data_IF_018954748186
#
_entry.id   IF_018954748186
#
_cell.length_a   1.000
_cell.length_b   1.000
_cell.length_c   1.000
_cell.angle_alpha   90.00
_cell.angle_beta   90.00
_cell.angle_gamma   90.00
#
_symmetry.space_group_name_H-M   'P 1'
#
loop_
_entity.id
_entity.type
_entity.pdbx_description
1 polymer ?
#
# COMPACT_ATOMS: atom_id res chain seq x y z
N UNK A 1 -21.75 -6.87 -2.39
CA UNK A 1 -21.11 -5.93 -2.92
C UNK A 1 -20.46 -5.05 -4.11
N UNK A 2 -20.25 -3.62 -4.22
CA UNK A 2 -20.21 -4.31 -5.53
C UNK A 2 -18.97 -3.87 -5.74
N UNK A 3 -19.09 -4.65 -6.99
CA UNK A 3 -16.91 -4.49 -7.66
C UNK A 3 -16.04 -3.63 -7.47
N UNK A 4 -14.68 -4.44 -7.30
CA UNK A 4 -13.81 -2.93 -7.33
C UNK A 4 -13.98 -1.76 -8.55
N UNK A 5 -14.56 -2.48 -9.68
CA UNK A 5 -14.38 -1.23 -10.73
C UNK A 5 -15.44 -0.34 -10.57
N UNK A 6 -16.76 -0.93 -9.62
CA UNK A 6 -17.97 -0.26 -9.60
C UNK A 6 -17.56 0.99 -8.20
N UNK A 7 -16.59 0.42 -7.42
CA UNK A 7 -16.47 1.20 -6.34
C UNK A 7 -15.18 1.97 -6.74
N UNK A 8 -14.43 2.27 -7.52
CA UNK A 8 -13.36 2.87 -8.52
C UNK A 8 -14.04 3.91 -8.75
N UNK A 9 -15.26 3.59 -10.15
CA UNK A 9 -15.91 4.87 -10.67
C UNK A 9 -17.10 5.72 -9.45
N UNK A 10 -17.10 4.80 -8.89
CA UNK A 10 -18.12 5.72 -7.57
C UNK A 10 -17.56 6.85 -6.74
N UNK A 11 -16.05 6.61 -6.82
CA UNK A 11 -15.31 7.07 -5.90
C UNK A 11 -14.92 8.72 -6.29
N UNK A 12 -14.67 9.21 -5.00
CA UNK A 12 -13.87 10.94 -5.94
C UNK A 12 -12.57 10.28 -6.19
N UNK A 13 -11.94 11.25 -7.32
CA UNK A 13 -10.83 10.86 -7.86
C UNK A 13 -9.55 11.65 -7.21
N UNK A 14 -8.70 11.54 -7.15
CA UNK A 14 -7.42 11.95 -6.17
C UNK A 14 -7.12 13.17 -7.10
N UNK A 15 -7.04 14.25 -6.82
CA UNK A 15 -6.34 15.46 -7.77
C UNK A 15 -5.42 16.08 -7.05
N UNK A 16 -4.47 16.27 -8.29
CA UNK A 16 -3.02 17.10 -8.05
C UNK A 16 -2.67 18.09 -7.49
N UNK A 17 -2.19 17.91 -6.03
CA UNK A 17 -1.89 19.46 -4.85
C UNK A 17 -0.60 19.65 -5.22
N UNK A 18 -0.15 20.60 -5.44
CA UNK A 18 1.21 21.54 -5.63
C UNK A 18 1.90 20.35 -6.23
N UNK A 19 3.27 20.56 -6.04
CA UNK A 19 4.37 20.28 -6.59
C UNK A 19 4.69 18.79 -6.53
N UNK A 20 4.83 17.84 -7.02
CA UNK A 20 5.61 16.76 -6.88
C UNK A 20 7.51 16.48 -6.86
N UNK A 21 7.80 15.82 -6.08
CA UNK A 21 9.27 15.93 -6.61
C UNK A 21 9.69 14.84 -7.17
N UNK A 22 11.17 14.45 -7.99
CA UNK A 22 11.35 13.69 -8.86
C UNK A 22 11.33 12.19 -8.30
N UNK A 23 11.46 12.45 -7.02
CA UNK A 23 11.47 11.28 -5.77
C UNK A 23 11.66 11.57 -4.98
N UNK A 24 10.68 10.44 -4.12
CA UNK A 24 10.65 10.42 -2.61
C UNK A 24 10.22 8.54 -1.95
N UNK A 25 10.67 8.76 -1.07
CA UNK A 25 10.30 7.53 -0.05
C UNK A 25 9.93 7.28 1.04
N UNK A 26 9.16 6.67 1.51
CA UNK A 26 8.54 6.78 3.15
C UNK A 26 9.08 5.66 4.06
N UNK A 27 9.79 5.26 4.64
CA UNK A 27 10.11 4.01 4.90
C UNK A 27 9.93 3.75 6.63
N UNK A 28 9.21 3.50 7.29
CA UNK A 28 8.60 3.66 8.76
C UNK A 28 10.21 3.06 9.18
N UNK A 29 10.13 3.41 10.89
CA UNK A 29 11.02 2.67 11.65
C UNK A 29 10.48 1.29 12.03
N UNK A 30 9.59 0.39 12.22
CA UNK A 30 8.88 -1.06 12.39
C UNK A 30 8.29 -0.88 11.31
N UNK A 31 7.92 -2.06 10.89
CA UNK A 31 7.48 -2.70 10.04
C UNK A 31 7.23 -4.24 10.71
N UNK A 32 5.55 -5.17 10.18
CA UNK A 32 5.54 -6.10 10.76
C UNK A 32 4.62 -7.03 9.79
N UNK A 33 4.42 -8.22 10.04
CA UNK A 33 3.13 -9.40 9.29
C UNK A 33 1.50 -8.56 9.18
N UNK A 34 1.83 -8.24 10.22
CA UNK A 34 0.24 -8.01 11.05
C UNK A 34 -0.39 -9.43 10.98
N UNK A 35 0.06 -10.41 11.24
CA UNK A 35 -0.42 -11.92 10.55
C UNK A 35 -0.84 -12.31 9.20
N UNK A 36 -0.43 -11.43 8.23
CA UNK A 36 -1.05 -11.46 7.03
C UNK A 36 -0.07 -12.69 5.99
N UNK A 37 0.76 -13.33 7.14
CA UNK A 37 1.37 -14.75 6.97
C UNK A 37 0.46 -15.71 7.32
N UNK A 38 -0.59 -15.58 8.49
CA UNK A 38 -1.58 -16.79 8.48
C UNK A 38 -3.25 -16.11 7.99
N UNK A 39 -3.44 -15.22 8.08
CA UNK A 39 -5.02 -14.85 7.82
C UNK A 39 -4.49 -14.12 6.30
N UNK A 40 -5.74 -14.21 5.71
CA UNK A 40 -5.99 -13.08 4.67
C UNK A 40 -6.68 -12.21 5.27
N UNK A 41 -5.62 -11.37 5.62
CA UNK A 41 -6.23 -10.01 6.12
C UNK A 41 -5.33 -8.81 5.52
N UNK A 42 -4.82 -9.42 4.62
CA UNK A 42 -4.15 -7.99 3.97
C UNK A 42 -4.14 -6.28 3.54
N UNK A 43 -5.47 -6.49 3.58
CA UNK A 43 -6.29 -4.98 3.44
C UNK A 43 -6.13 -4.48 4.94
N UNK A 44 -6.41 -5.28 6.21
CA UNK A 44 -6.46 -4.27 7.21
C UNK A 44 -4.58 -4.43 7.74
N UNK A 45 -3.73 -5.29 7.02
CA UNK A 45 -2.46 -5.31 7.55
C UNK A 45 -1.76 -3.70 6.31
N UNK A 46 -2.33 -3.76 5.72
CA UNK A 46 -2.11 -2.30 5.17
C UNK A 46 -2.50 -1.01 5.69
N UNK A 47 -4.20 -0.97 6.13
CA UNK A 47 -4.09 0.03 7.11
C UNK A 47 -3.33 0.09 8.03
N UNK A 48 -2.50 -0.78 8.64
CA UNK A 48 -1.84 -0.61 10.05
C UNK A 48 -0.37 0.06 9.12
N UNK A 49 0.59 -0.80 8.11
CA UNK A 49 1.16 0.06 7.36
C UNK A 49 0.96 1.93 7.56
N UNK A 50 -0.12 1.88 6.52
CA UNK A 50 -0.62 3.32 6.77
C UNK A 50 -0.30 4.35 8.39
N UNK A 51 -0.80 3.60 9.26
CA UNK A 51 -0.41 3.96 10.41
C UNK A 51 0.87 4.39 10.61
N UNK A 52 1.92 3.27 10.49
CA UNK A 52 3.40 3.17 10.23
C UNK A 52 3.69 4.63 9.94
N UNK A 53 3.10 4.04 8.47
CA UNK A 53 3.63 6.00 7.81
C UNK A 53 3.52 7.21 8.10
N UNK A 54 2.29 7.24 9.07
CA UNK A 54 1.98 8.88 9.91
C UNK A 54 3.07 9.32 10.22
N UNK A 55 3.09 10.78 10.27
CA UNK A 55 3.95 11.71 11.29
C UNK A 55 3.36 12.24 12.46
N UNK A 56 3.76 11.83 13.77
CA UNK A 56 5.00 10.66 14.09
C UNK A 56 4.18 9.10 13.65
N UNK A 57 5.23 8.37 13.59
CA UNK A 57 4.89 7.11 13.45
C UNK A 57 3.65 6.43 14.66
N UNK A 58 2.77 5.54 13.64
CA UNK A 58 2.09 5.33 14.74
C UNK A 58 1.82 3.35 14.44
N UNK A 59 3.33 3.00 15.29
CA UNK A 59 2.85 1.65 15.30
C UNK A 59 1.48 0.64 16.10
N UNK A 60 0.84 0.06 15.07
CA UNK A 60 -0.25 -0.81 15.73
C UNK A 60 0.17 -2.29 15.52
N UNK A 61 -0.05 -2.33 17.23
CA UNK A 61 0.29 -3.91 17.44
C UNK A 61 -0.86 -5.22 16.68
N UNK A 62 0.13 -5.86 16.23
CA UNK A 62 -0.49 -7.28 15.78
C UNK A 62 -1.95 -7.95 15.82
N UNK A 63 -1.43 -7.79 17.59
CA UNK A 63 -2.53 -8.34 17.89
C UNK A 63 -3.89 -7.01 18.07
N UNK A 64 -3.97 -6.08 17.75
CA UNK A 64 -4.50 -5.13 17.87
C UNK A 64 -5.54 -5.06 16.17
N UNK A 65 -4.51 -5.63 15.35
CA UNK A 65 -4.68 -5.42 14.10
C UNK A 65 -5.43 -6.65 13.50
N UNK A 66 -5.46 -7.96 14.22
CA UNK A 66 -6.14 -9.06 14.16
C UNK A 66 -7.55 -9.07 14.76
N UNK A 67 -7.54 -7.97 15.88
CA UNK A 67 -8.45 -8.36 16.73
C UNK A 67 -9.77 -7.08 16.09
N UNK A 68 -9.74 -6.41 15.20
CA UNK A 68 -10.11 -5.28 14.19
C UNK A 68 -10.44 -6.03 13.43
N UNK A 69 -9.91 -7.24 12.63
CA UNK A 69 -10.01 -8.36 11.67
C UNK A 69 -11.47 -8.91 12.04
N UNK A 70 -11.24 -9.65 13.06
CA UNK A 70 -11.88 -10.08 13.51
C UNK A 70 -13.18 -9.60 14.16
N UNK A 71 -13.18 -8.75 14.41
CA UNK A 71 -14.66 -7.83 15.44
C UNK A 71 -15.31 -7.85 13.85
N UNK A 72 -14.84 -7.31 12.43
CA UNK A 72 -15.73 -6.62 11.27
C UNK A 72 -15.46 -8.06 10.58
N UNK A 73 -15.18 -9.08 10.32
CA UNK A 73 -15.54 -10.58 9.71
C UNK A 73 -14.72 -10.21 8.63
N UNK A 74 -13.60 -9.50 8.30
CA UNK A 74 -12.68 -9.53 7.53
C UNK A 74 -11.26 -9.88 7.49
N UNK A 75 -11.25 -10.97 8.40
CA UNK A 75 -9.69 -11.49 9.00
C UNK A 75 -9.35 -12.62 7.79
N UNK A 76 -10.42 -13.32 7.17
CA UNK A 76 -10.37 -14.08 5.76
C UNK A 76 -10.38 -13.84 4.66
N UNK A 77 -10.21 -12.63 4.40
CA UNK A 77 -10.33 -12.03 3.28
C UNK A 77 -11.41 -11.19 2.86
N UNK A 78 -11.31 -9.69 2.07
CA UNK A 78 -12.24 -8.49 2.12
C UNK A 78 -11.69 -8.07 0.61
N UNK A 79 -13.20 -7.14 0.62
CA UNK A 79 -12.93 -6.45 -0.54
C UNK A 79 -12.19 -5.13 0.07
N UNK A 80 -11.01 -4.70 -0.57
CA UNK A 80 -10.33 -3.70 -0.31
C UNK A 80 -11.43 -2.39 0.17
N UNK A 81 -12.55 -1.72 -1.17
CA UNK A 81 -13.37 -0.73 -0.48
C UNK A 81 -14.11 -0.65 0.80
N UNK A 82 -14.49 -2.05 1.10
CA UNK A 82 -15.61 -2.63 2.14
C UNK A 82 -14.30 -2.01 3.45
N UNK A 83 -13.27 -2.72 3.56
CA UNK A 83 -12.20 -2.00 4.54
C UNK A 83 -12.09 -0.54 4.99
N UNK A 84 -12.19 -0.04 3.70
CA UNK A 84 -11.48 1.68 3.51
C UNK A 84 -13.13 1.99 4.30
N UNK A 85 -14.17 1.61 3.83
CA UNK A 85 -15.38 2.47 4.76
C UNK A 85 -15.41 2.14 5.83
N UNK A 86 -15.13 0.73 6.65
CA UNK A 86 -14.91 0.14 7.99
C UNK A 86 -13.89 1.54 9.19
N UNK A 87 -13.13 1.36 7.85
CA UNK A 87 -11.72 2.16 8.74
C UNK A 87 -12.26 3.82 9.10
N UNK A 88 -13.00 4.36 8.21
CA UNK A 88 -13.18 5.93 8.39
C UNK A 88 -14.53 6.06 9.44
N UNK A 89 -14.66 4.73 10.53
CA UNK A 89 -15.90 5.06 11.37
C UNK A 89 -15.49 3.91 12.27
N UNK A 90 -14.84 2.89 12.32
CA UNK A 90 -13.96 2.31 13.56
C UNK A 90 -12.95 1.85 12.87
N UNK A 91 -11.59 2.70 13.68
CA UNK A 91 -10.47 2.45 13.29
C UNK A 91 -10.02 1.51 14.47
N UNK A 92 -8.79 1.52 14.72
CA UNK A 92 -7.92 0.59 15.46
C UNK A 92 -7.80 1.34 16.60
N UNK A 93 -8.30 0.78 18.34
CA UNK A 93 -7.50 1.56 19.32
C UNK A 93 -7.02 0.67 20.22
N UNK A 94 -6.12 1.71 20.32
CA UNK A 94 -4.77 1.56 21.42
C UNK A 94 -4.45 2.74 22.11
N UNK A 95 -3.87 2.70 23.29
CA UNK A 95 -3.57 3.56 24.04
C UNK A 95 -4.65 4.31 24.61
N UNK A 96 -5.80 4.47 24.60
CA UNK A 96 -6.88 5.58 24.88
C UNK A 96 -7.29 6.16 23.44
N UNK A 97 -6.70 6.03 22.43
CA UNK A 97 -7.22 7.52 20.93
C UNK A 97 -7.49 5.84 20.25
N UNK A 98 -8.42 6.38 19.04
CA UNK A 98 -9.31 5.45 18.12
C UNK A 98 -8.14 6.05 16.84
N UNK A 99 -7.59 5.92 15.95
CA UNK A 99 -7.21 5.47 14.52
C UNK A 99 -7.93 5.39 13.86
N UNK A 100 -8.58 6.63 13.18
CA UNK A 100 -9.35 6.68 11.51
C UNK A 100 -9.01 6.43 10.73
N UNK A 101 -9.04 6.87 9.93
CA UNK A 101 -8.72 6.79 8.89
C UNK A 101 -10.15 8.56 7.83
N UNK A 102 -9.32 9.06 6.85
CA UNK A 102 -10.22 10.11 6.10
C UNK A 102 -10.74 9.51 5.03
N UNK A 103 -11.78 10.36 4.31
CA UNK A 103 -12.15 9.30 3.06
C UNK A 103 -11.09 8.91 2.07
N UNK A 104 -11.72 7.48 1.41
CA UNK A 104 -10.78 7.02 0.53
C UNK A 104 -11.21 8.10 -1.03
N UNK A 105 -9.78 7.65 -1.76
CA UNK A 105 -10.42 8.77 -3.14
C UNK A 105 -9.71 7.82 -3.83
N UNK A 106 -10.18 7.50 -5.25
CA UNK A 106 -9.32 6.84 -6.00
C UNK A 106 -8.17 7.18 -6.77
N UNK A 107 -7.03 6.29 -7.05
CA UNK A 107 -6.05 7.12 -7.65
C UNK A 107 -6.01 6.19 -9.21
N UNK A 108 -5.62 7.23 -10.29
CA UNK A 108 -5.22 6.97 -11.68
C UNK A 108 -3.71 6.17 -11.49
N UNK A 109 -3.77 5.03 -11.02
CA UNK A 109 -2.24 4.30 -11.35
C UNK A 109 -1.59 4.14 -12.89
N UNK A 110 -2.29 4.43 -13.83
CA UNK A 110 -1.98 3.90 -14.83
C UNK A 110 -1.12 5.60 -15.10
N UNK A 111 -1.35 6.46 -14.42
CA UNK A 111 -0.97 8.09 -15.02
C UNK A 111 0.22 8.50 -14.03
N UNK A 112 1.31 8.17 -14.22
CA UNK A 112 2.37 8.17 -12.95
C UNK A 112 2.51 9.89 -11.92
N UNK A 113 1.81 10.79 -12.99
CA UNK A 113 1.81 12.20 -12.10
C UNK A 113 1.29 12.17 -10.99
N UNK A 114 -0.57 11.50 -11.76
CA UNK A 114 -1.40 11.33 -10.43
C UNK A 114 -0.93 10.46 -9.26
N UNK A 115 0.00 8.94 -9.86
CA UNK A 115 0.02 8.38 -8.38
C UNK A 115 1.06 9.04 -7.75
N UNK A 116 2.43 9.52 -8.19
CA UNK A 116 3.18 9.74 -7.67
C UNK A 116 3.22 10.91 -6.70
N UNK A 117 2.28 12.17 -6.83
CA UNK A 117 1.17 12.95 -6.23
C UNK A 117 0.56 12.56 -5.44
N UNK A 118 -0.11 11.39 -5.28
CA UNK A 118 -1.29 10.65 -4.12
C UNK A 118 -0.58 9.82 -3.11
N UNK A 119 1.13 9.57 -3.63
CA UNK A 119 2.11 8.90 -2.93
C UNK A 119 2.56 10.23 -1.77
N UNK A 120 3.17 10.88 -2.24
CA UNK A 120 4.00 12.40 -2.15
C UNK A 120 3.04 12.69 -0.82
N UNK A 121 1.80 13.35 -1.20
CA UNK A 121 0.44 14.19 -0.30
C UNK A 121 -0.07 13.43 1.11
N UNK A 122 -0.57 11.75 0.60
CA UNK A 122 -1.09 11.14 1.25
C UNK A 122 -0.53 9.73 1.40
N UNK A 123 0.85 9.68 1.71
CA UNK A 123 1.60 8.19 1.65
C UNK A 123 0.72 7.58 2.28
N UNK A 124 0.81 5.98 2.77
CA UNK A 124 0.27 5.28 1.49
C UNK A 124 -0.44 5.30 0.10
N UNK A 125 -0.19 4.88 -0.92
CA UNK A 125 -1.37 4.74 -2.03
C UNK A 125 -1.17 3.13 -1.90
N UNK A 126 -2.60 2.26 -1.46
CA UNK A 126 -3.11 1.34 -1.47
C UNK A 126 -3.58 0.60 -2.71
N UNK A 127 -2.98 -0.38 -3.14
CA UNK A 127 -3.70 -1.08 -4.34
C UNK A 127 -3.89 -2.54 -4.43
N UNK A 128 -4.59 -3.25 -4.86
CA UNK A 128 -5.50 -4.31 -5.20
C UNK A 128 -4.31 -4.60 -5.84
N UNK A 129 -3.61 -6.04 -5.95
CA UNK A 129 -3.36 -6.78 -7.21
C UNK A 129 -3.64 -8.05 -7.47
N UNK A 130 -2.59 -8.47 -8.54
CA UNK A 130 -2.36 -9.78 -8.12
C UNK A 130 -1.18 -10.33 -8.15
N UNK A 131 -1.02 -11.47 -7.13
CA UNK A 131 0.14 -11.52 -6.25
C UNK A 131 0.71 -12.69 -6.51
N UNK A 132 0.51 -13.24 -8.03
CA UNK A 132 1.20 -14.51 -8.44
C UNK A 132 2.37 -14.25 -8.47
N UNK A 133 2.89 -13.47 -9.75
CA UNK A 133 4.11 -13.06 -9.70
C UNK A 133 4.89 -12.39 -8.59
N UNK A 134 4.57 -11.32 -7.39
CA UNK A 134 5.42 -11.33 -6.52
C UNK A 134 6.07 -11.96 -5.57
N UNK A 135 4.56 -13.42 -5.34
CA UNK A 135 5.22 -14.52 -4.98
C UNK A 135 6.66 -15.07 -5.05
N UNK A 136 7.17 -14.95 -6.25
CA UNK A 136 8.44 -15.27 -6.75
C UNK A 136 9.85 -14.51 -6.40
N UNK A 137 9.37 -13.05 -6.11
CA UNK A 137 10.44 -12.89 -5.86
C UNK A 137 10.32 -11.63 -4.71
N UNK A 138 9.39 -11.34 -4.02
CA UNK A 138 9.08 -11.51 -2.48
C UNK A 138 9.91 -12.43 -1.64
N UNK A 139 10.67 -12.01 -0.92
CA UNK A 139 11.26 -12.49 0.75
C UNK A 139 10.44 -11.98 1.72
N UNK A 140 9.78 -12.74 2.25
CA UNK A 140 9.10 -11.97 3.60
C UNK A 140 10.24 -11.78 4.59
N UNK A 141 9.64 -10.49 5.02
CA UNK A 141 10.52 -10.02 6.40
C UNK A 141 11.95 -9.64 5.92
N UNK A 142 12.27 -9.29 4.59
CA UNK A 142 13.76 -8.69 4.14
C UNK A 142 13.43 -7.98 3.41
N UNK A 143 13.65 -6.46 3.46
CA UNK A 143 13.89 -5.50 2.51
C UNK A 143 14.28 -5.47 1.39
N UNK A 144 14.26 -4.52 0.42
CA UNK A 144 15.01 -4.64 -0.95
C UNK A 144 15.33 -5.83 -2.16
N UNK A 145 14.05 -6.31 -2.32
CA UNK A 145 14.26 -7.31 -3.33
C UNK A 145 13.47 -6.14 -4.44
N UNK A 146 13.73 -6.75 -5.30
CA UNK A 146 13.33 -5.97 -7.06
C UNK A 146 12.54 -6.79 -7.78
N UNK A 147 11.65 -6.15 -8.23
CA UNK A 147 10.23 -6.71 -9.17
C UNK A 147 10.46 -6.19 -10.36
N UNK A 148 10.83 -7.00 -11.46
CA UNK A 148 10.61 -6.31 -13.18
C UNK A 148 10.06 -7.85 -13.78
N UNK A 149 9.62 -6.96 -14.98
CA UNK A 149 9.18 -7.65 -15.76
C UNK A 149 7.92 -9.00 -16.14
N UNK A 150 7.10 -8.61 -15.28
CA UNK A 150 5.63 -8.78 -14.48
C UNK A 150 5.03 -8.39 -15.87
N UNK A 151 3.81 -9.71 -16.11
CA UNK A 151 3.00 -9.80 -17.41
C UNK A 151 2.06 -9.47 -16.81
N UNK A 152 0.66 -8.98 -17.90
CA UNK A 152 -0.46 -8.67 -17.55
C UNK A 152 -1.25 -9.82 -16.64
N UNK A 153 -1.75 -9.23 -15.85
CA UNK A 153 -2.37 -9.94 -14.73
C UNK A 153 -3.18 -9.11 -13.96
N UNK A 154 -4.93 -9.91 -14.03
CA UNK A 154 -6.20 -9.05 -13.50
C UNK A 154 -6.49 -9.97 -12.38
N UNK A 155 -6.48 -11.27 -11.90
CA UNK A 155 -6.17 -11.94 -11.01
C UNK A 155 -6.20 -11.43 -9.48
N UNK A 156 -6.90 -10.13 -9.16
CA UNK A 156 -6.54 -9.44 -8.02
C UNK A 156 -7.31 -10.14 -6.65
N UNK A 157 -6.22 -10.53 -5.95
CA UNK A 157 -6.32 -11.35 -4.71
C UNK A 157 -5.39 -10.98 -3.61
N UNK A 158 -4.87 -9.82 -3.76
CA UNK A 158 -3.89 -9.46 -2.60
C UNK A 158 -4.10 -7.82 -2.48
N UNK A 159 -3.81 -7.14 -1.30
CA UNK A 159 -3.88 -5.71 -1.43
C UNK A 159 -2.20 -5.54 -0.46
N UNK A 160 -1.50 -4.76 -1.28
CA UNK A 160 -0.48 -3.75 -1.26
C UNK A 160 -0.28 -2.46 -0.89
N UNK A 161 1.04 -1.80 -0.51
CA UNK A 161 1.09 -0.28 -0.37
C UNK A 161 2.20 -0.14 -1.20
N UNK A 162 2.13 1.75 -2.10
CA UNK A 162 3.33 2.09 -2.69
C UNK A 162 3.37 3.27 -1.69
N UNK A 163 4.63 3.33 -1.26
CA UNK A 163 5.20 4.33 -0.38
C UNK A 163 6.62 5.24 -0.75
N UNK A 164 6.58 4.95 -2.06
CA UNK A 164 7.83 5.71 -2.64
C UNK A 164 7.99 5.37 -4.21
N UNK A 165 8.30 6.18 -4.70
CA UNK A 165 8.94 6.57 -6.53
C UNK A 165 10.09 7.02 -6.90
N UNK A 166 10.28 6.59 -7.99
CA UNK A 166 11.79 7.00 -8.65
C UNK A 166 12.56 6.72 -9.30
N UNK A 167 13.79 6.69 -9.70
CA UNK A 167 14.58 5.89 -10.52
C UNK A 167 14.99 4.33 -10.02
N UNK A 168 14.72 2.94 -10.82
CA UNK A 168 14.41 2.15 -9.47
C UNK A 168 16.21 1.44 -9.00
N UNK A 169 17.23 2.17 -9.53
CA UNK A 169 18.30 1.75 -8.87
C UNK A 169 18.72 3.55 -7.61
N UNK A 170 17.96 4.07 -8.01
CA UNK A 170 17.90 5.33 -6.58
C UNK A 170 16.90 4.37 -5.56
N UNK A 171 15.95 4.09 -5.43
CA UNK A 171 15.07 2.84 -4.99
C UNK A 171 15.65 2.07 -4.33
N UNK A 172 16.75 0.96 -5.10
CA UNK A 172 17.20 -0.05 -4.70
C UNK A 172 18.52 0.57 -3.21
N UNK A 173 19.21 1.93 -3.56
CA UNK A 173 20.32 2.25 -2.39
C UNK A 173 19.43 2.65 -1.70
N UNK A 174 18.09 3.19 -1.55
CA UNK A 174 17.58 3.89 -0.63
C UNK A 174 16.85 2.73 0.37
N UNK A 175 16.51 1.47 -0.27
CA UNK A 175 16.09 0.08 0.52
C UNK A 175 17.11 -0.91 0.67
N UNK A 176 18.63 -0.57 0.25
CA UNK A 176 19.86 -1.26 0.96
C UNK A 176 19.79 -2.36 -0.21
N UNK A 177 19.01 -2.40 -1.17
CA UNK A 177 18.93 -3.75 -2.02
C UNK A 177 20.53 -4.80 -2.00
N UNK A 178 20.42 -6.16 -1.86
CA UNK A 178 21.54 -6.48 -2.30
C UNK A 178 21.60 -6.90 -3.91
N UNK A 179 20.23 -6.71 -4.38
CA UNK A 179 20.26 -6.90 -6.06
C UNK A 179 20.33 -5.44 -6.93
N UNK A 180 21.13 -5.78 -8.06
CA UNK A 180 20.90 -4.36 -8.83
C UNK A 180 19.67 -4.49 -10.06
N UNK A 181 18.83 -3.19 -9.89
CA UNK A 181 17.82 -3.61 -11.01
C UNK A 181 18.52 -3.73 -12.46
N UNK A 182 17.66 -4.20 -13.36
CA UNK A 182 18.44 -4.58 -15.16
C UNK A 182 18.35 -3.46 -15.74
N UNK A 183 17.47 -2.58 -15.48
CA UNK A 183 17.57 -0.98 -15.57
C UNK A 183 17.25 0.10 -14.83
N UNK A 184 18.64 0.76 -14.36
CA UNK A 184 18.26 1.43 -12.86
C UNK A 184 17.86 2.97 -12.83
N UNK A 185 17.35 3.35 -14.22
CA UNK A 185 16.61 4.56 -14.86
C UNK A 185 15.70 4.03 -14.95
N UNK A 186 15.27 3.16 -15.12
CA UNK A 186 13.68 3.04 -14.82
C UNK A 186 12.62 3.38 -14.21
N UNK A 187 11.94 4.22 -14.50
CA UNK A 187 10.66 4.53 -13.59
C UNK A 187 10.50 3.49 -12.37
N UNK A 188 10.24 3.72 -11.05
CA UNK A 188 9.14 2.60 -10.18
C UNK A 188 8.61 3.26 -8.81
N UNK A 189 8.39 1.89 -8.37
CA UNK A 189 7.97 2.55 -6.78
C UNK A 189 8.59 1.35 -5.88
N UNK A 190 8.33 2.60 -4.69
CA UNK A 190 8.78 1.35 -3.50
C UNK A 190 7.30 0.86 -3.35
N UNK A 191 7.32 -0.21 -3.01
CA UNK A 191 5.99 -1.41 -2.72
C UNK A 191 5.87 -2.39 -1.22
N UNK A 192 5.52 -2.00 -0.34
CA UNK A 192 5.26 -2.36 1.04
C UNK A 192 4.19 -4.12 0.85
N UNK A 193 4.76 -5.22 1.49
CA UNK A 193 3.74 -6.08 1.42
C UNK A 193 4.58 -7.02 2.37
N UNK A 194 4.12 -8.07 3.16
CA UNK A 194 4.64 -9.14 3.91
C UNK A 194 5.44 -8.93 4.36
N UNK A 195 5.37 -7.82 5.93
CA UNK A 195 6.83 -7.36 6.34
C UNK A 195 8.00 -6.92 5.89
N UNK A 196 8.25 -6.27 4.42
CA UNK A 196 9.10 -5.88 3.77
C UNK A 196 8.65 -4.65 2.72
N UNK A 197 10.02 -4.05 2.58
CA UNK A 197 9.80 -3.30 1.27
C UNK A 197 10.59 -3.39 0.04
N UNK A 198 9.95 -3.53 -0.92
CA UNK A 198 10.80 -3.59 -2.22
C UNK A 198 11.18 -2.75 -3.14
N UNK A 199 11.44 -2.80 -4.36
CA UNK A 199 11.39 -1.78 -5.67
C UNK A 199 10.37 -2.71 -6.89
N UNK A 200 10.01 -2.37 -7.31
CA UNK A 200 8.97 -2.79 -8.47
C UNK A 200 8.69 -1.95 -9.58
N UNK A 201 9.27 -1.80 -10.65
CA UNK A 201 9.15 -1.17 -12.53
C UNK A 201 7.87 -0.27 -12.19
N UNK A 202 7.88 0.18 -13.21
CA UNK A 202 6.51 1.34 -12.90
C UNK A 202 5.72 0.07 -13.89
N UNK A 203 6.06 -0.40 -15.14
CA UNK A 203 5.47 -1.18 -15.92
C UNK A 203 4.53 -2.86 -14.91
N UNK A 204 6.03 -3.21 -14.63
CA UNK A 204 5.44 -4.24 -13.61
C UNK A 204 4.40 -4.07 -12.91
N UNK A 205 4.53 -2.68 -11.98
CA UNK A 205 3.11 -2.41 -11.11
C UNK A 205 2.04 -2.08 -12.11
N UNK A 206 1.74 -1.53 -13.13
CA UNK A 206 0.44 -1.42 -13.44
C UNK A 206 0.42 -2.69 -14.45
N UNK A 207 1.05 -3.30 -14.65
CA UNK A 207 0.53 -4.80 -15.44
C UNK A 207 -0.37 -5.53 -14.09
N UNK A 208 -0.02 -5.89 -12.73
CA UNK A 208 -1.03 -6.59 -11.88
C UNK A 208 -1.46 -5.91 -10.60
N UNK A 209 -1.91 -4.64 -11.64
CA UNK A 209 -2.93 -3.33 -10.70
C UNK A 209 -4.27 -3.63 -11.31
N UNK A 210 -5.17 -3.28 -10.00
CA UNK A 210 -6.46 -3.40 -10.42
C UNK A 210 -7.43 -2.41 -10.01
N UNK A 211 -7.22 -2.37 -8.97
CA UNK A 211 -7.35 -0.67 -8.08
C UNK A 211 -6.47 -0.01 -7.02
N UNK A 212 -6.85 1.39 -6.88
CA UNK A 212 -5.68 2.40 -6.19
C UNK A 212 -6.54 3.06 -5.38
N UNK A 213 -6.16 3.50 -3.93
CA UNK A 213 -6.85 4.15 -3.07
C UNK A 213 -5.62 4.87 -2.26
N UNK A 214 -6.33 6.09 -2.11
CA UNK A 214 -5.22 7.06 -0.94
C UNK A 214 -6.41 7.76 -0.24
N UNK A 215 -6.02 7.83 1.21
CA UNK A 215 -6.57 8.53 1.95
C UNK A 215 -6.29 9.81 2.13
N UNK A 216 -7.51 10.53 2.28
CA UNK A 216 -6.90 12.52 2.57
C UNK A 216 -8.15 12.38 3.62
N UNK A 217 -7.66 12.85 5.20
CA UNK A 217 -6.00 12.56 5.01
C UNK A 217 -5.88 11.24 5.67
N UNK A 218 -5.00 10.54 5.35
CA UNK A 218 -4.06 9.09 5.94
C UNK A 218 -4.85 8.33 7.14
N UNK A 219 -4.61 9.61 7.88
CA UNK A 219 -5.08 9.08 9.63
C UNK A 219 -5.85 10.39 10.06
N UNK A 220 -6.58 10.02 11.02
CA UNK A 220 -7.74 10.90 12.29
C UNK A 220 -7.76 10.30 13.31
N UNK A 221 -6.73 11.18 14.35
CA UNK A 221 -6.58 10.55 15.79
C UNK A 221 -7.76 11.48 16.75
N UNK A 222 -8.56 10.58 17.48
CA UNK A 222 -9.40 10.52 18.37
C UNK A 222 -9.30 9.94 19.37
#
# INVERSE_FOLDING_TARGET
MPSPRSAIAAAMPHQIVGATPPEFIHIPSELSFWDNSQYGDCVTAEEAFAKACYQPEIFIPQNTVVAWAEAHGVLNGAYLNAVLQMMVNDGFKQSGHTYDDGPAHSVDWTNAAVLNNAIFTNCPVKIGVAANQLDAVVTPGRNGWIATGFHRDTAEDHCVSLCGFGPMGWLAEQLRSPHKPPNPEAPGYAMFTWNSIGAIDAQSMVNITEEAWVRVPTTVIR
#
